data_IF_930430483242
#
_entry.id   IF_930430483242
#
_cell.length_a   1.000
_cell.length_b   1.000
_cell.length_c   1.000
_cell.angle_alpha   90.00
_cell.angle_beta   90.00
_cell.angle_gamma   90.00
#
_symmetry.space_group_name_H-M   'P 1'
#
loop_
_entity.id
_entity.type
_entity.pdbx_description
1 polymer ?
#
# COMPACT_ATOMS: atom_id res chain seq x y z
N UNK A 1 3.61 -32.65 7.99
CA UNK A 1 4.05 -32.38 6.92
C UNK A 1 3.43 -32.43 5.52
N UNK A 2 2.22 -33.09 5.25
CA UNK A 2 1.11 -32.24 4.13
C UNK A 2 0.82 -31.37 4.30
N UNK A 3 0.53 -30.99 5.82
CA UNK A 3 -0.36 -29.44 5.97
C UNK A 3 0.88 -28.34 5.97
N UNK A 4 1.88 -28.46 6.33
CA UNK A 4 3.06 -26.99 6.05
C UNK A 4 3.32 -27.25 4.66
N UNK A 5 3.33 -28.18 3.76
CA UNK A 5 3.74 -28.25 2.80
C UNK A 5 3.00 -27.33 1.71
N UNK A 6 1.52 -27.81 1.87
CA UNK A 6 0.25 -27.32 1.86
C UNK A 6 0.63 -25.74 1.82
N UNK A 7 0.78 -25.17 3.08
CA UNK A 7 0.84 -23.85 3.58
C UNK A 7 1.77 -23.20 3.19
N UNK A 8 2.99 -23.73 2.88
CA UNK A 8 4.06 -23.19 2.16
C UNK A 8 3.31 -22.80 0.02
N UNK A 9 3.45 -23.88 -0.68
CA UNK A 9 2.31 -23.95 -1.71
C UNK A 9 1.49 -22.50 -1.88
N UNK A 10 0.25 -22.44 -0.75
CA UNK A 10 -0.53 -21.48 -0.47
C UNK A 10 0.33 -20.32 -0.54
N UNK A 11 0.92 -20.17 0.64
CA UNK A 11 1.76 -18.67 0.47
C UNK A 11 2.52 -18.23 -0.44
N UNK A 12 3.17 -19.21 -1.36
CA UNK A 12 3.56 -18.81 -2.20
C UNK A 12 3.15 -18.17 -3.86
N UNK A 13 2.19 -19.22 -3.55
CA UNK A 13 1.32 -18.75 -4.89
C UNK A 13 0.51 -17.69 -4.37
N UNK A 14 0.27 -17.33 -3.31
CA UNK A 14 -0.80 -16.22 -2.74
C UNK A 14 0.13 -14.60 -3.25
N UNK A 15 1.73 -15.16 -2.84
CA UNK A 15 2.49 -14.31 -3.67
C UNK A 15 2.99 -13.76 -4.93
N UNK A 16 2.58 -14.64 -5.77
CA UNK A 16 2.78 -14.58 -7.33
C UNK A 16 1.22 -13.66 -7.48
N UNK A 17 0.14 -13.89 -6.79
CA UNK A 17 -0.60 -13.41 -7.11
C UNK A 17 -1.10 -11.73 -6.75
N UNK A 18 -0.26 -11.40 -6.33
CA UNK A 18 0.07 -9.88 -6.07
C UNK A 18 1.27 -9.58 -6.86
N UNK A 19 1.88 -9.82 -7.73
CA UNK A 19 2.58 -9.50 -8.26
C UNK A 19 1.98 -8.58 -9.38
N UNK A 20 1.06 -8.41 -9.51
CA UNK A 20 -0.02 -7.70 -10.26
C UNK A 20 -0.24 -6.72 -10.08
N UNK A 21 0.28 -6.22 -8.35
CA UNK A 21 -0.33 -4.77 -7.76
C UNK A 21 1.38 -4.20 -8.23
N UNK A 22 2.31 -4.67 -8.72
CA UNK A 22 3.84 -4.25 -8.96
C UNK A 22 3.60 -2.44 -9.39
N UNK A 23 3.65 -1.48 -8.76
CA UNK A 23 3.89 0.05 -9.37
C UNK A 23 2.51 0.60 -9.10
N UNK A 24 1.60 0.09 -8.59
CA UNK A 24 0.06 0.64 -8.28
C UNK A 24 0.05 0.00 -7.01
N UNK A 25 -0.41 1.38 -6.22
CA UNK A 25 -0.86 1.25 -4.73
C UNK A 25 -2.01 1.24 -4.92
N UNK A 26 -2.78 0.64 -3.65
CA UNK A 26 -4.19 0.97 -2.98
C UNK A 26 -4.37 1.59 -1.92
N UNK A 27 -5.89 2.35 -1.83
CA UNK A 27 -5.81 3.61 -1.06
C UNK A 27 -6.70 3.28 -0.14
N UNK A 28 -6.96 3.35 1.51
CA UNK A 28 -8.10 3.72 2.41
C UNK A 28 -7.78 4.89 3.17
N UNK A 29 -9.33 5.13 3.19
CA UNK A 29 -9.92 6.61 3.28
C UNK A 29 -10.44 6.19 4.74
N UNK A 30 -9.74 6.96 6.28
CA UNK A 30 -10.67 6.61 7.55
C UNK A 30 -10.02 7.73 8.03
N UNK A 31 -11.67 8.80 8.17
CA UNK A 31 -11.35 10.06 9.06
C UNK A 31 -10.50 10.98 8.24
N UNK A 32 -9.71 11.53 9.34
CA UNK A 32 -8.55 11.95 9.05
C UNK A 32 -7.18 11.91 8.24
N UNK A 33 -7.22 10.32 8.72
CA UNK A 33 -5.74 9.84 8.26
C UNK A 33 -6.34 8.71 6.97
N UNK A 34 -5.37 8.82 5.62
CA UNK A 34 -5.34 8.24 4.78
C UNK A 34 -3.86 7.44 4.75
N UNK A 35 -4.76 6.35 3.73
CA UNK A 35 -3.31 5.40 4.18
C UNK A 35 -3.13 4.57 2.49
N UNK A 36 -2.00 4.79 1.84
CA UNK A 36 -1.80 3.78 0.79
C UNK A 36 -0.82 2.66 0.98
N UNK A 37 -0.90 1.58 0.67
CA UNK A 37 -0.25 0.49 0.68
C UNK A 37 -0.29 0.06 -1.16
N UNK A 38 1.85 0.28 -1.37
CA UNK A 38 2.30 0.17 -2.72
C UNK A 38 3.12 -1.54 -2.27
N UNK A 39 2.78 -2.65 -3.02
CA UNK A 39 3.26 -3.75 -3.00
C UNK A 39 4.87 -3.71 -2.76
N UNK A 40 5.60 -4.38 -2.08
CA UNK A 40 6.62 -4.32 -1.98
C UNK A 40 7.73 -2.88 -2.53
N UNK A 41 6.96 -2.20 -1.38
CA UNK A 41 7.16 -0.56 -1.85
C UNK A 41 7.04 -0.02 -0.20
N UNK A 42 5.78 0.78 -0.18
CA UNK A 42 5.94 1.03 1.43
C UNK A 42 4.02 0.70 1.50
N UNK A 43 4.20 1.18 3.33
CA UNK A 43 2.82 1.39 3.86
C UNK A 43 3.34 3.11 4.30
N UNK A 44 2.18 3.81 3.74
CA UNK A 44 2.43 5.22 4.12
C UNK A 44 1.24 5.91 4.75
N UNK A 45 1.43 6.42 5.75
CA UNK A 45 -0.19 7.68 6.16
C UNK A 45 -0.16 8.86 6.46
N UNK A 46 -1.24 9.61 5.61
CA UNK A 46 -1.28 11.08 5.43
C UNK A 46 -2.35 11.23 5.38
N UNK A 47 -2.88 13.09 5.32
CA UNK A 47 -3.61 13.36 5.11
C UNK A 47 -3.90 13.72 3.67
N UNK A 48 -5.30 13.75 2.93
CA UNK A 48 -5.54 13.80 2.10
C UNK A 48 -6.21 15.51 1.47
N UNK A 49 -6.04 15.88 0.21
CA UNK A 49 -6.34 17.15 0.20
C UNK A 49 -7.72 17.13 0.11
N UNK A 50 -8.52 18.44 0.66
CA UNK A 50 -9.95 18.20 0.32
C UNK A 50 -10.67 17.91 -0.73
N UNK A 51 -11.48 17.79 -1.19
CA UNK A 51 -12.40 17.79 -2.67
C UNK A 51 -12.50 19.61 -2.75
N UNK A 52 -11.97 19.38 -4.28
CA UNK A 52 -11.56 21.08 -4.62
C UNK A 52 -11.39 20.94 -6.04
N UNK A 53 -11.91 22.13 -7.29
CA UNK A 53 -11.85 22.00 -8.49
C UNK A 53 -10.16 21.83 -9.03
N UNK A 54 -10.14 20.60 -9.74
CA UNK A 54 -8.86 19.80 -9.92
C UNK A 54 -8.19 18.92 -9.10
N UNK A 55 -9.01 18.63 -7.93
CA UNK A 55 -8.20 17.38 -7.71
C UNK A 55 -9.39 16.41 -7.62
N UNK A 56 -8.75 15.42 -7.90
CA UNK A 56 -8.89 13.91 -8.37
C UNK A 56 -9.60 13.59 -7.25
N UNK A 57 -10.87 12.87 -7.01
CA UNK A 57 -11.32 11.98 -5.85
C UNK A 57 -10.60 10.72 -5.76
N UNK A 58 -10.00 9.95 -6.97
CA UNK A 58 -9.28 8.72 -6.92
C UNK A 58 -8.30 8.66 -7.96
N UNK A 59 -6.57 8.55 -7.49
CA UNK A 59 -6.23 8.11 -6.06
C UNK A 59 -6.12 9.33 -5.45
N UNK A 60 -6.27 8.85 -3.54
CA UNK A 60 -6.78 10.64 -3.32
C UNK A 60 -4.89 11.24 -3.37
N UNK A 61 -5.18 12.67 -3.19
CA UNK A 61 -3.78 13.22 -3.61
C UNK A 61 -3.39 13.96 -1.91
N UNK A 62 -2.48 13.44 -1.51
CA UNK A 62 -1.75 14.05 0.10
C UNK A 62 -1.75 15.31 -0.06
N UNK A 63 -2.09 16.08 1.31
CA UNK A 63 -1.40 17.08 1.92
C UNK A 63 -0.26 17.62 2.17
N UNK A 64 0.44 18.01 1.44
CA UNK A 64 1.99 18.26 1.97
C UNK A 64 1.84 19.71 3.01
N UNK A 65 0.67 20.04 3.39
CA UNK A 65 0.75 20.87 4.49
C UNK A 65 0.97 20.46 6.27
N UNK A 66 0.34 18.92 6.17
CA UNK A 66 -0.08 17.88 7.28
C UNK A 66 1.36 16.91 7.09
N UNK A 67 1.82 17.14 8.16
CA UNK A 67 3.00 15.45 8.48
C UNK A 67 2.64 14.50 8.45
N UNK A 68 3.33 13.27 7.44
CA UNK A 68 2.90 12.19 6.67
C UNK A 68 3.83 11.08 7.20
N UNK A 69 3.58 10.04 7.64
CA UNK A 69 4.15 8.67 8.06
C UNK A 69 4.35 7.74 7.19
N UNK A 70 6.15 7.28 6.87
CA UNK A 70 5.80 5.85 6.83
C UNK A 70 5.82 4.78 7.91
N UNK A 71 5.04 3.93 7.58
CA UNK A 71 4.58 3.15 8.69
C UNK A 71 5.39 1.71 8.83
N UNK A 72 6.20 1.81 7.29
CA UNK A 72 7.07 0.22 7.32
C UNK A 72 7.63 0.32 5.89
N UNK A 73 8.83 -0.27 5.32
CA UNK A 73 8.97 -0.34 3.97
C UNK A 73 9.63 -1.78 3.90
N UNK A 74 9.34 -2.20 2.83
CA UNK A 74 9.47 -3.18 2.07
C UNK A 74 11.56 -3.49 1.99
N UNK A 75 12.35 -4.02 3.06
CA UNK A 75 13.66 -3.74 2.44
C UNK A 75 13.85 -4.80 1.45
N UNK A 76 14.56 -4.38 0.16
CA UNK A 76 15.18 -5.32 -0.55
C UNK A 76 16.52 -5.58 0.24
N UNK A 77 16.50 -6.74 0.53
CA UNK A 77 17.71 -7.04 1.39
C UNK A 77 18.98 -8.20 0.18
N UNK A 78 18.13 -7.05 -1.36
CA UNK A 78 19.11 -7.84 -2.58
C UNK A 78 19.38 -6.60 -3.49
N UNK A 79 19.44 -5.56 -2.77
CA UNK A 79 20.68 -4.45 -3.43
C UNK A 79 21.46 -4.12 -2.10
#
# INVERSE_FOLDING_TARGET
AEEEKELVRAADRGWELLEGMRGNCIYYLSGWWSYSFCYNNEVKQFHQLPPSRGVPIYPPVEDTSVHSFVLGRFSNKDE
#
